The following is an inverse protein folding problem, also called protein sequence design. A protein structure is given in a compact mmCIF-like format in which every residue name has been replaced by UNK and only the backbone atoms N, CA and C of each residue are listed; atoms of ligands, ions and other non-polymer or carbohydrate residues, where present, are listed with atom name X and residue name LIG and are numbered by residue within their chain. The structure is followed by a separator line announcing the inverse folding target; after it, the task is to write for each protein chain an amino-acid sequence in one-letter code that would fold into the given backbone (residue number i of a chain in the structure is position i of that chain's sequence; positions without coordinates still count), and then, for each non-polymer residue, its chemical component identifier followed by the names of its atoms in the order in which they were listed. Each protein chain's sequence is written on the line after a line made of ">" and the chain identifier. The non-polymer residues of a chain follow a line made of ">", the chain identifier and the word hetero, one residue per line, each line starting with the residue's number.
data_IF_411339348067
#
_entry.id   IF_411339348067
#
_cell.length_a   1.000
_cell.length_b   1.000
_cell.length_c   1.000
_cell.angle_alpha   90.00
_cell.angle_beta   90.00
_cell.angle_gamma   90.00
#
_symmetry.space_group_name_H-M   'P 1'
#
loop_
_entity.id
_entity.type
_entity.pdbx_description
1 polymer ?
#
# COMPACT_ATOMS: atom_id res chain seq x y z
N UNK A 1 30.73 -8.41 13.91
CA UNK A 1 30.54 -7.86 13.48
C UNK A 1 30.22 -8.00 11.96
N UNK A 2 29.84 -9.22 11.19
CA UNK A 2 30.22 -9.41 9.83
C UNK A 2 28.90 -9.69 8.85
N UNK A 3 27.69 -9.43 9.87
CA UNK A 3 26.41 -9.67 9.17
C UNK A 3 26.00 -8.43 8.36
N UNK A 4 25.93 -7.36 8.63
CA UNK A 4 25.43 -6.18 7.72
C UNK A 4 25.71 -5.81 6.70
N UNK A 5 27.21 -5.74 6.06
CA UNK A 5 27.78 -6.24 4.85
C UNK A 5 27.28 -7.00 3.91
N UNK A 6 27.09 -8.42 4.82
CA UNK A 6 26.40 -9.86 3.91
C UNK A 6 25.00 -8.88 3.72
N UNK A 7 24.15 -8.62 4.30
CA UNK A 7 23.01 -8.13 3.96
C UNK A 7 22.99 -7.29 3.07
N UNK A 8 23.47 -6.36 3.30
CA UNK A 8 23.67 -4.73 2.14
C UNK A 8 24.38 -5.49 0.69
N UNK A 9 25.09 -6.10 0.25
CA UNK A 9 25.46 -6.56 -0.89
C UNK A 9 24.26 -7.53 -1.33
N UNK A 10 23.51 -8.39 -0.51
CA UNK A 10 22.78 -9.17 -1.22
C UNK A 10 21.42 -8.42 -1.54
N UNK A 11 20.98 -7.78 -0.89
CA UNK A 11 19.73 -6.41 -0.69
C UNK A 11 19.83 -5.70 -2.06
N UNK A 12 21.40 -4.80 -2.14
CA UNK A 12 21.78 -3.81 -3.44
C UNK A 12 21.63 -5.16 -4.99
N UNK A 13 22.44 -6.50 -4.72
CA UNK A 13 22.42 -7.19 -5.87
C UNK A 13 21.06 -7.61 -6.42
N UNK A 14 20.44 -7.91 -5.28
CA UNK A 14 18.89 -8.11 -5.92
C UNK A 14 18.55 -6.93 -6.26
N UNK A 15 18.51 -6.27 -5.74
CA UNK A 15 17.71 -4.99 -5.96
C UNK A 15 17.81 -4.35 -7.63
N UNK A 16 19.08 -4.16 -7.84
CA UNK A 16 19.24 -3.55 -9.16
C UNK A 16 19.23 -4.81 -9.88
N UNK A 17 19.27 -5.94 -9.84
CA UNK A 17 18.97 -7.06 -10.74
C UNK A 17 17.57 -6.61 -11.23
N UNK A 18 16.73 -6.94 -10.48
CA UNK A 18 15.27 -6.44 -10.51
C UNK A 18 14.88 -4.90 -10.95
N UNK A 19 15.45 -4.13 -10.60
CA UNK A 19 15.40 -3.03 -11.85
C UNK A 19 16.09 -3.22 -13.31
N UNK A 20 17.06 -3.43 -13.33
CA UNK A 20 17.50 -3.70 -14.94
C UNK A 20 16.71 -4.74 -15.58
N UNK A 21 16.45 -5.80 -14.93
CA UNK A 21 15.39 -6.90 -15.36
C UNK A 21 14.18 -6.35 -15.96
N UNK A 22 13.50 -4.98 -15.16
CA UNK A 22 12.45 -4.48 -15.37
C UNK A 22 12.42 -3.77 -16.68
N UNK A 23 13.54 -2.52 -16.55
CA UNK A 23 13.71 -1.87 -17.53
C UNK A 23 14.28 -1.75 -18.43
N UNK A 24 15.52 -2.72 -18.95
CA UNK A 24 15.78 -3.59 -19.64
C UNK A 24 16.25 -5.30 -19.71
N UNK A 25 14.87 -5.76 -20.53
CA UNK A 25 14.84 -7.28 -20.23
C UNK A 25 15.81 -7.94 -20.72
N UNK A 26 16.76 -9.04 -20.12
CA UNK A 26 18.20 -9.42 -20.86
C UNK A 26 19.07 -9.15 -20.64
N UNK A 27 19.42 -7.77 -20.10
CA UNK A 27 20.89 -6.86 -19.50
C UNK A 27 21.14 -7.15 -18.39
N UNK A 28 20.38 -8.30 -17.23
CA UNK A 28 20.36 -8.18 -15.68
C UNK A 28 21.74 -9.68 -16.09
N UNK A 29 21.83 -10.44 -17.01
CA UNK A 29 22.68 -11.63 -16.83
C UNK A 29 23.68 -11.46 -18.23
N UNK A 30 25.07 -12.29 -17.71
CA UNK A 30 26.05 -12.68 -18.56
C UNK A 30 25.50 -13.72 -19.64
N UNK A 31 26.40 -13.56 -20.87
CA UNK A 31 26.21 -14.61 -21.72
C UNK A 31 26.23 -16.47 -21.21
N UNK A 32 26.31 -16.63 -19.92
CA UNK A 32 25.62 -18.17 -19.33
C UNK A 32 24.84 -18.01 -18.76
N UNK A 33 24.03 -16.55 -18.81
CA UNK A 33 22.54 -16.57 -17.91
C UNK A 33 22.99 -16.56 -16.75
N UNK A 34 23.84 -16.14 -16.12
CA UNK A 34 24.28 -15.85 -15.16
C UNK A 34 24.16 -14.32 -14.16
N UNK A 35 23.34 -13.99 -13.57
CA UNK A 35 23.19 -12.63 -12.96
C UNK A 35 24.21 -11.68 -12.69
N UNK A 36 24.49 -10.57 -13.75
CA UNK A 36 25.21 -9.66 -13.23
C UNK A 36 25.93 -9.31 -11.89
N UNK A 37 26.94 -9.10 -11.22
CA UNK A 37 27.12 -8.48 -9.83
C UNK A 37 26.87 -6.61 -10.04
N UNK A 38 26.58 -6.56 -8.88
CA UNK A 38 26.09 -4.99 -8.53
C UNK A 38 26.86 -4.14 -8.95
N UNK A 39 27.92 -3.82 -8.93
CA UNK A 39 28.82 -2.96 -9.90
C UNK A 39 28.92 -2.84 -11.29
N UNK A 40 28.65 -4.23 -11.80
CA UNK A 40 27.99 -4.59 -13.26
C UNK A 40 26.71 -4.04 -13.92
N UNK A 41 25.76 -3.93 -12.69
CA UNK A 41 24.46 -3.47 -12.95
C UNK A 41 24.42 -2.34 -12.76
N UNK A 42 25.27 -1.47 -12.37
CA UNK A 42 25.43 0.19 -12.16
C UNK A 42 26.02 0.75 -12.91
N UNK A 43 26.53 0.11 -14.00
CA UNK A 43 27.57 0.50 -15.33
C UNK A 43 26.04 -0.06 -16.53
N UNK A 44 25.24 -0.66 -16.35
CA UNK A 44 24.52 -1.36 -17.29
C UNK A 44 23.38 0.37 -17.04
N UNK A 45 22.81 0.74 -15.84
CA UNK A 45 22.24 1.44 -15.39
C UNK A 45 22.73 2.60 -15.83
N UNK A 46 24.05 3.54 -16.04
CA UNK A 46 24.37 3.92 -16.15
C UNK A 46 24.58 4.51 -17.56
N UNK A 47 25.21 3.58 -18.41
CA UNK A 47 25.12 3.21 -20.06
C UNK A 47 23.30 3.81 -20.92
N UNK A 48 22.75 3.46 -20.20
CA UNK A 48 21.06 3.58 -20.92
C UNK A 48 20.84 4.53 -20.33
N UNK A 49 20.85 5.44 -18.86
CA UNK A 49 20.18 7.01 -18.09
C UNK A 49 21.65 7.61 -17.76
N UNK A 50 22.72 8.42 -17.94
CA UNK A 50 23.81 9.21 -17.76
C UNK A 50 23.24 9.79 -16.70
N UNK A 51 24.05 9.53 -15.78
CA UNK A 51 24.56 10.13 -14.36
C UNK A 51 24.77 11.65 -14.60
N UNK A 52 24.05 12.22 -13.55
CA UNK A 52 24.28 13.22 -13.53
C UNK A 52 24.73 13.69 -11.77
N UNK A 53 25.76 13.93 -11.71
CA UNK A 53 26.42 14.20 -10.16
C UNK A 53 26.51 12.74 -9.79
N UNK A 54 26.68 11.60 -10.52
CA UNK A 54 26.23 10.42 -10.09
C UNK A 54 25.32 10.03 -9.48
N UNK A 55 24.50 10.88 -9.72
CA UNK A 55 22.88 10.31 -9.66
C UNK A 55 22.43 9.60 -10.95
N UNK A 56 21.86 8.64 -10.93
CA UNK A 56 20.74 8.40 -12.28
C UNK A 56 19.43 8.20 -11.39
N UNK A 57 18.53 9.06 -12.59
CA UNK A 57 17.01 9.24 -12.52
C UNK A 57 16.06 8.06 -13.12
N UNK A 58 15.93 7.18 -13.07
CA UNK A 58 15.09 5.83 -13.45
C UNK A 58 13.81 6.49 -13.60
N UNK A 59 13.65 6.85 -14.88
CA UNK A 59 11.69 6.93 -15.33
C UNK A 59 11.01 5.38 -15.12
N UNK A 60 10.33 5.71 -14.26
CA UNK A 60 8.89 4.86 -14.57
C UNK A 60 8.23 4.79 -16.11
N UNK A 61 8.53 3.68 -16.89
CA UNK A 61 8.46 3.66 -18.16
C UNK A 61 6.94 4.02 -18.63
N UNK A 62 6.03 3.30 -17.40
CA UNK A 62 4.69 3.37 -17.14
C UNK A 62 4.62 4.33 -16.16
N UNK A 63 4.44 5.59 -16.09
CA UNK A 63 3.73 6.58 -15.08
C UNK A 63 2.44 6.17 -14.78
N UNK A 64 2.15 6.04 -13.69
CA UNK A 64 0.86 6.29 -12.99
C UNK A 64 0.28 7.20 -13.63
N UNK A 65 -1.10 7.63 -14.16
CA UNK A 65 -1.74 8.93 -14.53
C UNK A 65 -1.49 9.65 -13.19
N UNK A 66 -1.02 11.12 -13.76
CA UNK A 66 -0.84 12.17 -12.74
C UNK A 66 -2.22 12.87 -12.52
N UNK A 67 -2.24 11.92 -11.14
CA UNK A 67 -3.57 12.34 -10.12
C UNK A 67 -3.56 14.21 -9.91
N UNK A 68 -4.64 14.69 -10.27
CA UNK A 68 -4.26 15.81 -9.97
C UNK A 68 -4.10 16.42 -9.09
N UNK A 69 -2.93 17.07 -8.23
CA UNK A 69 -2.80 17.71 -7.11
C UNK A 69 -4.01 18.32 -6.21
N UNK A 70 -4.41 17.90 -5.34
CA UNK A 70 -5.56 18.68 -4.58
C UNK A 70 -4.75 19.15 -3.39
N UNK A 71 -4.96 20.19 -2.67
CA UNK A 71 -4.20 21.08 -1.91
C UNK A 71 -4.20 19.68 0.15
N UNK A 72 -4.76 18.69 -0.58
CA UNK A 72 -5.06 17.93 0.87
C UNK A 72 -3.88 16.87 1.06
N UNK A 73 -3.05 16.73 0.58
CA UNK A 73 -1.71 15.95 0.36
C UNK A 73 -1.40 15.83 1.72
N UNK A 74 -1.44 16.37 2.88
CA UNK A 74 -0.76 16.59 4.14
C UNK A 74 -1.13 15.57 5.24
N UNK A 75 -2.28 14.73 4.70
CA UNK A 75 -2.36 13.66 5.39
C UNK A 75 -2.27 12.25 5.17
N UNK A 76 -1.54 11.86 3.74
CA UNK A 76 -0.84 11.04 3.49
C UNK A 76 0.36 11.17 2.87
N UNK A 77 0.94 11.17 4.11
CA UNK A 77 2.75 11.15 3.78
C UNK A 77 3.31 9.23 3.65
N UNK A 78 1.97 8.50 2.05
CA UNK A 78 3.18 8.14 2.03
C UNK A 78 3.79 8.54 0.59
N UNK A 79 5.38 7.79 0.91
CA UNK A 79 6.15 8.59 -0.29
C UNK A 79 5.78 7.99 -1.38
N UNK A 80 5.42 9.42 -1.93
CA UNK A 80 4.75 8.83 -3.57
C UNK A 80 5.84 8.52 -4.23
N UNK A 81 5.83 6.96 -5.13
CA UNK A 81 6.58 6.61 -5.82
C UNK A 81 6.91 7.99 -6.73
N UNK A 82 8.15 8.40 -6.67
CA UNK A 82 8.50 9.72 -7.29
C UNK A 82 8.24 9.12 -8.90
N UNK A 83 7.80 9.43 -9.96
CA UNK A 83 8.33 9.18 -11.43
C UNK A 83 9.45 8.72 -12.19
N UNK A 84 10.55 9.33 -11.04
CA UNK A 84 11.95 8.07 -11.45
C UNK A 84 12.06 7.49 -10.41
N UNK A 85 13.07 6.77 -10.47
CA UNK A 85 13.88 5.94 -8.91
C UNK A 85 15.18 6.75 -8.81
N UNK A 86 15.54 6.95 -7.57
CA UNK A 86 16.90 7.65 -7.68
C UNK A 86 17.64 6.79 -6.99
N UNK A 87 18.85 6.87 -8.04
CA UNK A 87 19.86 5.41 -7.79
C UNK A 87 21.33 6.45 -8.22
N UNK A 88 21.72 6.59 -6.81
CA UNK A 88 23.37 7.15 -6.84
C UNK A 88 24.57 6.49 -6.53
N UNK A 89 24.33 5.92 -7.81
CA UNK A 89 25.45 5.06 -8.24
C UNK A 89 26.80 5.04 -7.82
N UNK A 90 27.29 6.45 -7.38
CA UNK A 90 28.60 6.67 -6.75
C UNK A 90 28.61 6.22 -5.19
N UNK A 91 27.48 6.37 -4.40
CA UNK A 91 27.59 5.99 -3.40
C UNK A 91 26.73 4.95 -3.24
N UNK A 92 26.65 4.07 -3.88
CA UNK A 92 26.43 2.62 -4.07
C UNK A 92 27.72 1.58 -4.65
N UNK A 93 28.48 2.35 -5.58
CA UNK A 93 29.64 2.08 -5.80
C UNK A 93 30.75 1.95 -4.55
N UNK A 94 30.88 3.00 -3.71
CA UNK A 94 31.49 3.22 -2.62
C UNK A 94 31.68 2.22 -1.31
N UNK A 95 29.72 2.10 -0.95
CA UNK A 95 29.38 1.31 -0.46
C UNK A 95 30.00 -0.13 -0.74
N UNK A 96 29.93 -0.84 -1.98
CA UNK A 96 29.95 -2.37 -2.11
C UNK A 96 31.62 -2.33 -2.01
N UNK A 97 32.47 -1.49 -2.36
CA UNK A 97 33.93 -1.62 -2.17
C UNK A 97 33.81 -2.02 -0.33
N UNK A 98 32.97 -0.77 0.23
CA UNK A 98 33.54 -1.06 1.86
C UNK A 98 33.13 -2.18 2.61
N UNK A 99 32.25 -2.78 1.52
CA UNK A 99 31.67 -4.07 2.03
C UNK A 99 32.21 -5.19 1.58
N UNK A 100 33.16 -5.05 0.31
CA UNK A 100 33.85 -5.99 -0.06
C UNK A 100 35.12 -6.36 0.75
N UNK A 101 35.67 -4.68 1.59
CA UNK A 101 37.04 -5.12 2.08
C UNK A 101 36.62 -5.44 3.01
N UNK A 102 35.58 -5.40 4.05
CA UNK A 102 35.09 -6.10 5.32
C UNK A 102 35.46 -7.53 4.97
N UNK A 103 34.39 -8.49 4.25
CA UNK A 103 34.19 -9.66 3.88
C UNK A 103 36.43 -10.21 3.44
N UNK A 104 36.92 -9.22 3.09
CA UNK A 104 38.13 -9.82 2.71
C UNK A 104 39.24 -9.88 3.93
N UNK A 105 38.67 -8.95 5.03
CA UNK A 105 39.37 -9.07 6.20
C UNK A 105 40.80 -8.13 6.27
N UNK A 106 40.27 -6.54 5.49
CA UNK A 106 40.86 -5.53 5.49
C UNK A 106 40.25 -4.56 6.44
N UNK A 107 39.57 -4.55 7.05
CA UNK A 107 39.08 -3.86 8.04
C UNK A 107 37.64 -3.66 8.54
N UNK A 108 37.22 -3.32 9.27
CA UNK A 108 36.14 -3.18 10.12
C UNK A 108 34.88 -3.31 9.42
N UNK A 109 34.92 -3.08 7.95
CA UNK A 109 33.62 -2.34 7.36
C UNK A 109 33.52 -0.96 7.96
N UNK A 110 32.86 -0.17 6.61
CA UNK A 110 32.91 1.14 6.98
C UNK A 110 31.72 1.55 6.28
N UNK A 111 30.51 1.05 5.74
CA UNK A 111 29.36 0.95 5.67
C UNK A 111 28.75 2.54 6.36
N UNK A 112 28.34 3.77 5.81
CA UNK A 112 27.75 4.55 6.36
C UNK A 112 26.21 4.50 6.10
N UNK A 113 26.01 5.63 7.19
CA UNK A 113 24.44 5.94 6.61
C UNK A 113 23.71 6.36 5.63
N UNK A 114 24.59 7.12 4.77
CA UNK A 114 24.50 7.33 3.11
C UNK A 114 24.68 6.23 2.35
N UNK A 115 24.99 4.80 2.66
CA UNK A 115 24.78 3.58 1.85
C UNK A 115 23.72 3.46 1.79
N UNK A 116 23.48 3.10 3.14
CA UNK A 116 21.91 2.79 4.00
C UNK A 116 20.94 3.63 2.98
N UNK A 117 20.64 4.83 3.48
CA UNK A 117 19.89 5.62 2.39
C UNK A 117 20.16 5.18 1.54
N UNK A 118 21.18 5.12 0.27
CA UNK A 118 20.93 5.03 -1.36
C UNK A 118 20.82 3.61 -1.80
N UNK A 119 20.62 2.72 -0.56
CA UNK A 119 19.99 1.47 -0.64
C UNK A 119 18.49 1.44 -0.50
N UNK A 120 17.64 2.23 0.47
CA UNK A 120 16.54 2.54 0.61
C UNK A 120 16.04 3.34 -0.81
N UNK A 121 16.89 4.01 -1.14
CA UNK A 121 15.82 4.55 -2.60
C UNK A 121 15.99 3.97 -3.42
N UNK A 122 16.23 3.15 -3.61
CA UNK A 122 16.08 1.68 -4.67
C UNK A 122 14.62 1.51 -4.50
N UNK A 123 13.93 1.24 -3.15
CA UNK A 123 12.81 0.87 -2.32
C UNK A 123 11.70 1.44 -3.36
N UNK A 124 12.02 2.65 -3.39
CA UNK A 124 10.92 3.27 -4.51
C UNK A 124 10.97 2.74 -6.06
N UNK A 125 11.49 1.80 -6.71
CA UNK A 125 10.93 1.38 -7.84
C UNK A 125 9.82 0.39 -7.91
N UNK A 126 9.14 0.67 -8.52
CA UNK A 126 8.33 -0.44 -8.72
C UNK A 126 8.32 -1.61 -8.94
N UNK A 127 9.18 -2.23 -9.36
CA UNK A 127 9.61 -3.37 -9.60
C UNK A 127 10.25 -4.58 -8.39
N UNK A 128 10.77 -3.34 -7.09
CA UNK A 128 10.67 -3.72 -5.89
C UNK A 128 9.62 -3.89 -4.26
N UNK A 129 8.65 -2.64 -5.52
CA UNK A 129 7.24 -2.47 -4.55
C UNK A 129 6.43 -3.78 -4.97
N UNK A 130 6.73 -4.48 -5.98
CA UNK A 130 5.47 -5.46 -6.15
C UNK A 130 4.86 -6.23 -5.67
N UNK A 131 5.95 -6.82 -4.82
CA UNK A 131 5.35 -7.70 -3.29
C UNK A 131 4.77 -6.93 -2.27
N UNK A 132 4.41 -5.94 -1.75
CA UNK A 132 3.65 -5.18 -1.24
C UNK A 132 2.71 -4.70 -2.11
N UNK A 133 2.34 -3.61 -3.35
CA UNK A 133 1.56 -3.39 -3.88
C UNK A 133 0.52 -4.73 -4.07
N UNK A 134 1.10 -6.13 -4.92
CA UNK A 134 0.17 -7.09 -4.65
C UNK A 134 -0.83 -7.29 -3.49
N UNK A 135 0.55 -7.47 -2.72
CA UNK A 135 -0.32 -7.67 -1.17
C UNK A 135 -1.15 -6.55 -0.88
N UNK A 136 -1.34 -5.98 -0.72
CA UNK A 136 -2.08 -4.91 -0.82
C UNK A 136 -3.14 -4.77 -1.64
N UNK A 137 -3.00 -5.23 -3.35
CA UNK A 137 -4.39 -5.01 -3.95
C UNK A 137 -5.35 -6.89 -3.29
N UNK A 138 -4.05 -7.66 -3.19
CA UNK A 138 -4.93 -9.03 -2.73
C UNK A 138 -5.99 -8.88 -0.93
N UNK A 139 -5.76 -7.77 -0.28
CA UNK A 139 -5.93 -7.48 0.92
C UNK A 139 -7.85 -6.44 0.64
N UNK A 140 -7.43 -5.26 -0.57
CA UNK A 140 -8.33 -4.90 -1.06
C UNK A 140 -9.70 -5.88 -1.52
N UNK A 141 -9.12 -6.95 -2.63
CA UNK A 141 -9.98 -7.78 -3.51
C UNK A 141 -10.39 -8.96 -2.51
N UNK A 142 -9.87 -9.30 -1.33
CA UNK A 142 -10.72 -9.66 -0.13
C UNK A 142 -11.73 -8.89 0.51
N UNK A 143 -11.19 -7.80 1.00
CA UNK A 143 -12.17 -7.35 1.91
C UNK A 143 -13.46 -6.79 0.62
N UNK A 144 -13.33 -6.19 -0.16
CA UNK A 144 -14.83 -6.09 -1.51
C UNK A 144 -15.25 -7.80 -1.74
N UNK A 145 -14.64 -8.74 -1.77
CA UNK A 145 -15.50 -9.89 -2.25
C UNK A 145 -16.13 -10.44 -0.83
N UNK A 146 -15.57 -9.83 0.39
CA UNK A 146 -16.23 -10.06 1.54
C UNK A 146 -17.25 -9.58 1.88
N UNK A 147 -17.13 -8.42 1.43
CA UNK A 147 -18.32 -6.85 1.65
C UNK A 147 -19.41 -7.54 0.96
N UNK A 148 -19.58 -7.81 -0.67
CA UNK A 148 -20.10 -8.25 -1.32
C UNK A 148 -20.72 -9.71 -0.95
N UNK A 149 -20.22 -10.64 -0.99
CA UNK A 149 -20.76 -11.49 -0.43
C UNK A 149 -21.87 -11.55 1.20
N UNK A 150 -21.32 -10.68 1.66
CA UNK A 150 -21.99 -10.32 3.06
C UNK A 150 -23.27 -9.54 2.61
N UNK A 151 -23.38 -8.76 1.37
CA UNK A 151 -24.73 -8.09 1.16
C UNK A 151 -25.42 -9.29 0.25
N UNK A 152 -25.14 -9.82 -0.40
CA UNK A 152 -25.87 -10.90 -1.28
C UNK A 152 -26.53 -11.89 0.64
N UNK A 153 -25.37 -12.36 1.10
CA UNK A 153 -26.29 -13.01 2.60
C UNK A 153 -27.48 -12.25 3.34
N UNK A 154 -27.31 -10.70 3.04
CA UNK A 154 -28.40 -10.00 3.63
C UNK A 154 -29.32 -9.84 2.85
N UNK A 155 -29.56 -9.88 1.44
CA UNK A 155 -30.76 -9.86 0.79
C UNK A 155 -31.60 -10.92 0.66
N UNK A 156 -30.51 -11.84 0.40
CA UNK A 156 -31.58 -13.62 1.15
C UNK A 156 -32.36 -13.51 2.37
N UNK A 157 -31.34 -12.98 3.01
CA UNK A 157 -32.07 -13.29 4.49
C UNK A 157 -32.96 -12.32 4.88
N UNK A 158 -33.09 -11.21 3.81
CA UNK A 158 -34.40 -9.98 3.42
C UNK A 158 -35.42 -10.85 3.10
N UNK A 159 -35.37 -11.56 1.94
CA UNK A 159 -36.51 -11.95 0.87
C UNK A 159 -36.70 -13.06 1.64
N UNK A 160 -36.06 -13.90 2.93
CA UNK A 160 -36.77 -14.91 3.76
C UNK A 160 -37.35 -14.29 4.84
N UNK A 161 -36.75 -13.33 5.16
CA UNK A 161 -38.10 -12.69 6.42
C UNK A 161 -39.49 -11.95 6.05
N UNK A 162 -39.34 -11.47 4.80
CA UNK A 162 -40.24 -10.13 4.34
C UNK A 162 -39.89 -8.81 4.70
N UNK A 163 -40.57 -8.52 3.42
CA UNK A 163 -40.87 -6.46 4.32
C UNK A 163 -41.12 -6.04 6.01
N UNK A 164 -42.59 -6.75 5.57
CA UNK A 164 -43.12 -6.72 6.78
C UNK A 164 -42.51 -6.93 8.47
N UNK A 165 -42.16 -8.08 8.34
CA UNK A 165 -41.05 -8.27 9.38
C UNK A 165 -39.72 -7.30 9.57
N UNK A 166 -39.26 -7.14 8.77
CA UNK A 166 -38.00 -6.08 8.59
C UNK A 166 -38.16 -4.95 8.96
N UNK A 167 -39.58 -4.47 8.56
CA UNK A 167 -40.21 -3.28 9.06
C UNK A 167 -40.29 -3.11 10.53
N UNK A 168 -40.87 -4.24 11.19
CA UNK A 168 -41.32 -4.67 12.57
C UNK A 168 -39.93 -4.75 13.52
N UNK A 169 -38.96 -5.18 12.82
CA UNK A 169 -37.80 -5.27 13.33
C UNK A 169 -37.20 -3.96 13.51
N UNK A 170 -37.16 -3.57 12.39
CA UNK A 170 -36.56 -1.80 12.20
C UNK A 170 -36.97 -0.72 13.34
N UNK A 171 -38.28 -1.10 13.57
CA UNK A 171 -39.19 0.20 14.54
C UNK A 171 -38.87 -0.19 15.75
N UNK A 172 -38.19 -1.85 16.28
CA UNK A 172 -38.48 -2.39 17.70
C UNK A 172 -36.55 -2.59 17.96
N UNK A 173 -36.06 -1.76 16.98
CA UNK A 173 -34.24 -1.98 17.16
C UNK A 173 -33.76 -1.09 18.33
N UNK A 174 -33.16 -1.65 19.13
CA UNK A 174 -32.43 -1.24 20.27
C UNK A 174 -30.73 -0.84 19.55
N UNK A 175 -30.32 0.09 19.90
CA UNK A 175 -29.00 0.39 19.51
C UNK A 175 -28.21 -0.34 20.72
N UNK A 176 -27.42 -1.08 20.72
CA UNK A 176 -26.28 -1.78 21.61
C UNK A 176 -25.19 -1.11 22.10
N UNK A 177 -24.50 -0.40 20.41
CA UNK A 177 -23.38 0.16 20.67
C UNK A 177 -23.67 2.58 20.76
N UNK A 178 -25.00 2.43 21.60
CA UNK A 178 -25.34 4.17 21.75
C UNK A 178 -24.12 4.35 22.71
N UNK A 179 -23.85 5.75 21.89
CA UNK A 179 -23.10 6.30 23.10
C UNK A 179 -23.43 6.99 24.68
N UNK A 180 -22.63 6.79 25.61
CA UNK A 180 -22.67 6.92 27.22
C UNK A 180 -21.49 7.22 27.28
N UNK A 181 -21.56 8.70 28.09
CA UNK A 181 -20.26 9.35 28.77
C UNK A 181 -18.88 8.48 29.40
N UNK A 182 -19.88 7.69 30.16
CA UNK A 182 -18.78 6.98 31.36
C UNK A 182 -18.75 5.41 30.84
N UNK A 183 -19.53 4.75 29.63
CA UNK A 183 -19.65 3.63 29.37
C UNK A 183 -19.40 3.29 27.64
N UNK A 184 -19.59 4.47 27.36
CA UNK A 184 -19.03 3.70 25.72
C UNK A 184 -19.11 5.31 25.31
N UNK A 185 -17.90 5.78 25.97
CA UNK A 185 -17.66 7.22 25.32
C UNK A 185 -17.41 7.26 23.46
N UNK A 186 -16.97 6.21 22.95
CA UNK A 186 -16.86 6.17 21.17
C UNK A 186 -18.17 5.38 21.01
N UNK A 187 -19.11 5.37 21.65
CA UNK A 187 -20.48 4.89 21.42
C UNK A 187 -20.85 5.78 19.76
N UNK A 188 -21.64 5.07 18.90
CA UNK A 188 -22.51 6.03 17.91
C UNK A 188 -23.70 5.60 17.65
N UNK A 189 -24.83 6.13 17.09
CA UNK A 189 -25.95 6.01 16.72
C UNK A 189 -26.11 4.97 15.60
N UNK A 190 -27.37 4.90 15.21
CA UNK A 190 -27.74 3.73 14.31
C UNK A 190 -27.54 4.45 13.27
N UNK A 191 -26.43 3.79 12.15
CA UNK A 191 -27.08 4.51 10.86
C UNK A 191 -28.08 3.37 10.00
N UNK A 192 -28.18 4.26 8.68
CA UNK A 192 -28.91 3.74 7.39
C UNK A 192 -27.98 2.46 7.09
N UNK A 193 -28.20 0.99 6.97
CA UNK A 193 -27.93 -0.11 6.19
C UNK A 193 -28.24 -0.07 5.09
N UNK A 194 -27.22 0.14 3.66
CA UNK A 194 -27.42 -0.10 2.64
C UNK A 194 -28.16 -1.28 1.76
N UNK A 195 -28.34 -2.35 2.62
CA UNK A 195 -29.12 -3.35 2.07
C UNK A 195 -30.60 -3.24 2.50
N UNK A 196 -30.96 -2.78 3.48
CA UNK A 196 -32.40 -3.07 3.65
C UNK A 196 -33.08 -1.51 3.97
N UNK A 197 -31.99 -0.45 3.70
CA UNK A 197 -32.71 1.30 3.98
C UNK A 197 -33.37 1.38 5.01
N UNK A 198 -33.22 0.78 6.22
CA UNK A 198 -33.47 1.11 7.54
C UNK A 198 -32.26 1.31 8.71
N UNK A 199 -32.72 2.18 9.49
CA UNK A 199 -31.56 3.08 10.41
C UNK A 199 -31.45 1.95 11.28
N UNK A 200 -31.08 1.06 11.16
CA UNK A 200 -30.75 -0.28 11.55
C UNK A 200 -28.68 -0.64 11.90
N UNK A 201 -28.21 -0.02 11.25
CA UNK A 201 -27.01 -0.14 11.14
C UNK A 201 -25.79 0.21 12.26
N UNK A 202 -25.62 -0.68 13.20
CA UNK A 202 -24.76 -0.64 14.39
C UNK A 202 -23.54 -0.62 14.06
N UNK A 203 -22.90 1.00 14.17
CA UNK A 203 -21.60 1.43 13.79
C UNK A 203 -20.83 0.72 15.04
N UNK A 204 -19.77 0.62 14.64
CA UNK A 204 -19.29 -0.75 15.85
C UNK A 204 -17.54 0.50 16.14
N UNK A 205 -17.76 0.92 14.81
CA UNK A 205 -16.52 2.30 14.67
C UNK A 205 -16.53 2.62 13.27
N UNK A 206 -15.36 3.65 13.20
CA UNK A 206 -14.96 4.38 11.61
C UNK A 206 -14.27 4.25 11.23
N UNK A 207 -14.25 4.05 9.91
CA UNK A 207 -12.82 3.69 8.92
C UNK A 207 -11.59 4.34 9.53
N UNK A 208 -10.58 4.11 9.47
CA UNK A 208 -9.65 4.94 9.99
C UNK A 208 -8.35 5.56 9.29
N UNK A 209 -9.04 6.09 8.22
CA UNK A 209 -8.46 6.55 7.16
C UNK A 209 -8.89 8.25 7.08
N UNK A 210 -10.24 8.28 6.77
CA UNK A 210 -11.38 9.43 6.60
C UNK A 210 -11.79 9.65 7.86
N UNK A 211 -12.47 8.32 9.02
CA UNK A 211 -13.64 8.50 9.81
C UNK A 211 -14.55 9.70 9.55
N UNK A 212 -15.19 8.71 8.57
CA UNK A 212 -16.11 9.29 7.88
C UNK A 212 -17.61 7.95 7.26
N UNK A 213 -17.01 6.78 7.12
CA UNK A 213 -17.46 5.72 6.75
C UNK A 213 -17.67 4.73 7.94
N UNK A 214 -18.73 4.26 8.62
CA UNK A 214 -18.70 3.45 9.70
C UNK A 214 -18.69 2.00 9.47
N UNK A 215 -18.07 1.18 9.84
CA UNK A 215 -17.94 -0.54 9.91
C UNK A 215 -18.87 -0.88 11.19
N UNK A 216 -19.05 -2.08 11.17
CA UNK A 216 -20.27 -2.98 12.02
C UNK A 216 -21.24 -3.98 10.89
N UNK A 217 -22.28 -3.56 11.88
CA UNK A 217 -23.47 -4.75 11.43
C UNK A 217 -25.24 -4.22 11.29
N UNK A 218 -25.17 -4.64 10.16
CA UNK A 218 -27.14 -4.05 10.76
C UNK A 218 -28.12 -5.42 11.37
N UNK A 219 -28.55 -4.71 12.24
CA UNK A 219 -29.49 -5.73 13.27
C UNK A 219 -30.44 -6.52 12.85
N UNK A 220 -31.06 -5.64 11.52
CA UNK A 220 -32.10 -6.23 10.89
C UNK A 220 -31.76 -7.40 9.82
N UNK A 221 -31.29 -7.16 8.70
CA UNK A 221 -30.59 -7.62 7.70
C UNK A 221 -29.26 -8.74 7.68
N UNK A 222 -28.77 -8.60 9.15
CA UNK A 222 -27.38 -9.31 9.31
C UNK A 222 -26.51 -8.94 8.46
N UNK A 223 -26.17 -8.02 7.50
CA UNK A 223 -25.14 -7.37 6.89
C UNK A 223 -24.32 -6.78 7.85
N UNK A 224 -22.82 -7.48 7.50
CA UNK A 224 -21.38 -6.95 7.81
C UNK A 224 -20.80 -6.03 6.91
N UNK A 225 -20.13 -4.80 7.41
CA UNK A 225 -19.20 -4.26 6.62
C UNK A 225 -18.32 -4.59 7.70
N UNK A 226 -16.98 -4.95 7.08
CA UNK A 226 -15.79 -5.15 7.63
C UNK A 226 -15.00 -3.27 7.47
N UNK A 227 -13.46 -3.45 8.25
CA UNK A 227 -13.05 -2.04 8.54
C UNK A 227 -12.54 -1.95 6.68
N UNK A 228 -11.96 -2.80 6.25
CA UNK A 228 -11.47 -2.56 5.21
C UNK A 228 -12.44 -2.36 3.42
N UNK A 229 -13.73 -2.91 4.21
CA UNK A 229 -15.02 -2.64 3.25
C UNK A 229 -15.19 -0.95 3.30
N UNK A 230 -15.26 -0.29 4.75
CA UNK A 230 -15.74 0.85 5.39
C UNK A 230 -14.39 2.09 4.72
N UNK A 231 -12.93 1.34 4.87
CA UNK A 231 -12.00 2.48 4.01
C UNK A 231 -12.37 2.15 2.41
N UNK A 232 -12.67 1.63 1.85
CA UNK A 232 -12.88 1.46 0.24
C UNK A 232 -14.34 2.70 -0.36
N UNK A 233 -15.46 2.32 0.85
CA UNK A 233 -16.34 3.48 0.35
C UNK A 233 -16.43 4.72 1.11
N UNK A 234 -15.25 5.02 1.84
CA UNK A 234 -14.95 6.04 2.26
C UNK A 234 -14.47 6.83 1.23
N UNK A 235 -13.35 6.24 0.87
CA UNK A 235 -12.45 6.90 -0.39
C UNK A 235 -13.32 6.92 -2.02
N UNK A 236 -14.43 6.39 -1.86
CA UNK A 236 -15.09 6.23 -3.36
C UNK A 236 -15.95 7.61 -2.93
N UNK A 237 -16.28 8.15 -1.54
CA UNK A 237 -16.84 8.98 -1.53
C UNK A 237 -16.36 10.03 -1.20
N UNK A 238 -14.99 10.55 -0.65
CA UNK A 238 -13.80 11.17 -1.26
C UNK A 238 -13.52 11.87 -2.31
N UNK A 239 -13.58 10.95 -3.53
CA UNK A 239 -13.67 11.00 -4.81
C UNK A 239 -14.59 11.67 -5.31
N UNK A 240 -15.90 11.02 -5.33
CA UNK A 240 -17.51 12.06 -5.76
C UNK A 240 -16.69 13.54 -5.58
N UNK A 241 -16.71 13.36 -3.66
CA UNK A 241 -16.82 14.71 -3.55
C UNK A 241 -15.70 16.24 -4.07
N UNK A 242 -14.68 15.23 -4.45
CA UNK A 242 -13.93 16.08 -5.11
C UNK A 242 -14.33 16.48 -6.58
N UNK A 243 -14.97 15.49 -7.53
CA UNK A 243 -15.31 15.30 -8.71
C UNK A 243 -16.64 16.39 -8.68
N UNK A 244 -17.52 16.37 -8.03
CA UNK A 244 -18.84 17.26 -7.71
C UNK A 244 -17.96 18.99 -7.04
N UNK A 245 -17.26 19.14 -6.86
CA UNK A 245 -16.28 20.49 -6.36
C UNK A 245 -15.66 21.00 -7.27
N UNK A 246 -16.02 20.70 -8.62
CA UNK A 246 -15.16 21.19 -10.09
C UNK A 246 -16.34 22.11 -10.90
#
# INVERSE_FOLDING_TARGET
>A
MAGREGVFDQALSNGLAAIVASEWPGKEADRKGRVLSASALLKVIEEHVPATDGIVLVSDKHPMPDIPQGDTDALFQVPRLSSHTRIDVRTLQNGIEASQAARHGRGAGALQHRHIEALLALDGHRSLGVMGEEQQDRIQQIAQAEDAASQERAAEYLERIGEEEATRRAENVANPNAYHPKHNPDGHDLDTCPVCGHETFCVEGLDPVFGRVGYGQCLVCTYTRTPGAAEDEAFTEQLRSIMDDE
#
